data_IF_966982124555
#
_entry.id   IF_966982124555
#
_cell.length_a   1.000
_cell.length_b   1.000
_cell.length_c   1.000
_cell.angle_alpha   90.00
_cell.angle_beta   90.00
_cell.angle_gamma   90.00
#
_symmetry.space_group_name_H-M   'P 1'
#
loop_
_entity.id
_entity.type
_entity.pdbx_description
1 polymer ?
#
# COMPACT_ATOMS: atom_id res chain seq x y z
N UNK A 1 -1.95 -95.93 26.53
CA UNK A 1 -0.78 -96.29 26.57
C UNK A 1 0.11 -95.03 25.90
N UNK A 2 1.35 -95.05 26.87
CA UNK A 2 2.53 -95.45 28.10
C UNK A 2 2.40 -94.49 28.85
N UNK A 3 2.23 -94.40 30.41
CA UNK A 3 2.97 -94.56 31.33
C UNK A 3 4.10 -94.21 32.06
N UNK A 4 4.55 -93.87 32.82
CA UNK A 4 5.39 -93.15 33.51
C UNK A 4 6.67 -94.21 34.20
N UNK A 5 7.89 -94.18 34.39
CA UNK A 5 8.16 -93.55 36.00
C UNK A 5 9.25 -92.48 36.35
N UNK A 6 9.19 -91.79 37.15
CA UNK A 6 9.62 -91.38 38.20
C UNK A 6 10.69 -92.51 38.70
N UNK A 7 11.94 -91.57 38.53
CA UNK A 7 12.65 -91.65 39.69
C UNK A 7 13.54 -90.98 40.58
N UNK A 8 13.36 -91.09 42.20
CA UNK A 8 13.47 -90.50 43.64
C UNK A 8 14.90 -90.80 43.51
N UNK A 9 15.56 -89.76 43.95
CA UNK A 9 16.97 -90.10 44.31
C UNK A 9 17.53 -89.20 45.30
N UNK A 10 16.85 -89.49 46.82
CA UNK A 10 17.61 -89.06 48.40
C UNK A 10 17.65 -88.03 47.75
N UNK A 11 17.36 -86.88 48.83
CA UNK A 11 18.34 -86.29 49.98
C UNK A 11 18.87 -86.63 50.85
N UNK A 12 19.88 -86.10 51.01
CA UNK A 12 21.04 -86.79 52.15
C UNK A 12 21.52 -84.73 53.01
N UNK A 13 21.19 -84.85 54.06
CA UNK A 13 21.35 -83.29 54.92
C UNK A 13 23.12 -83.71 54.88
N UNK A 14 24.08 -82.66 54.27
CA UNK A 14 25.39 -82.66 54.39
C UNK A 14 25.33 -81.94 55.60
N UNK A 15 25.75 -82.49 57.06
CA UNK A 15 25.99 -81.83 58.20
C UNK A 15 27.07 -81.05 58.39
N UNK A 16 27.56 -79.60 57.69
CA UNK A 16 28.64 -78.69 57.37
C UNK A 16 28.76 -78.12 59.16
N UNK A 17 30.18 -79.13 59.37
CA UNK A 17 30.80 -78.80 60.60
C UNK A 17 31.14 -77.34 60.56
N UNK A 18 31.11 -76.32 61.74
CA UNK A 18 31.73 -75.28 61.24
C UNK A 18 32.83 -74.67 61.36
N UNK A 19 33.81 -74.80 60.79
CA UNK A 19 35.29 -74.67 60.28
C UNK A 19 35.57 -73.36 61.00
N UNK A 20 36.33 -73.42 62.13
CA UNK A 20 36.85 -71.88 62.64
C UNK A 20 37.23 -70.87 61.60
N UNK A 21 36.27 -69.79 61.71
CA UNK A 21 36.25 -68.51 61.07
C UNK A 21 37.45 -68.21 61.45
N UNK A 22 38.80 -68.09 60.94
CA UNK A 22 39.83 -67.14 61.62
C UNK A 22 39.43 -65.71 60.99
N UNK A 23 40.03 -64.67 61.98
CA UNK A 23 40.09 -63.48 61.96
C UNK A 23 40.84 -62.64 60.83
N UNK A 24 40.16 -62.83 59.84
CA UNK A 24 41.02 -62.15 58.86
C UNK A 24 39.48 -61.24 58.50
N UNK A 25 40.44 -59.61 58.49
CA UNK A 25 39.08 -58.76 57.56
C UNK A 25 38.45 -59.35 56.32
N UNK A 26 37.52 -58.39 56.23
CA UNK A 26 36.02 -59.14 55.36
C UNK A 26 37.14 -59.33 54.23
N UNK A 27 36.87 -60.12 53.74
CA UNK A 27 37.76 -61.11 52.60
C UNK A 27 37.64 -60.44 51.21
N UNK A 28 36.74 -59.12 50.93
CA UNK A 28 36.16 -58.86 50.04
C UNK A 28 36.96 -57.91 49.81
N UNK A 29 37.84 -56.86 51.03
CA UNK A 29 38.57 -55.84 51.12
C UNK A 29 40.15 -56.42 51.24
N UNK A 30 40.49 -57.46 50.78
CA UNK A 30 41.73 -57.56 50.89
C UNK A 30 42.56 -57.07 49.31
N UNK A 31 42.94 -55.90 49.17
CA UNK A 31 43.79 -55.36 47.79
C UNK A 31 45.15 -56.33 47.24
N UNK A 32 45.64 -57.03 48.19
CA UNK A 32 46.69 -57.75 48.10
C UNK A 32 46.43 -58.85 47.45
N UNK A 33 45.22 -59.59 47.17
CA UNK A 33 44.72 -60.53 46.14
C UNK A 33 44.89 -60.37 44.72
N UNK A 34 45.49 -60.98 44.21
CA UNK A 34 46.26 -61.18 42.72
C UNK A 34 45.06 -61.34 41.97
N UNK A 35 43.99 -61.93 41.93
CA UNK A 35 42.85 -62.01 41.10
C UNK A 35 41.87 -60.32 41.08
N UNK A 36 41.57 -59.74 42.15
CA UNK A 36 41.03 -58.08 42.41
C UNK A 36 41.82 -57.63 41.20
N UNK A 37 43.87 -57.41 41.09
CA UNK A 37 44.94 -56.55 40.55
C UNK A 37 44.56 -57.05 38.79
N UNK A 38 44.09 -58.46 38.91
CA UNK A 38 43.64 -58.62 37.23
C UNK A 38 42.46 -58.23 36.85
N UNK A 39 41.52 -57.91 37.39
CA UNK A 39 40.38 -57.72 37.26
C UNK A 39 40.17 -56.22 36.71
N UNK A 40 40.97 -55.17 38.00
CA UNK A 40 41.41 -53.59 37.43
C UNK A 40 41.94 -53.83 36.78
N UNK A 41 42.91 -54.11 35.98
CA UNK A 41 43.95 -54.18 34.88
C UNK A 41 43.14 -54.09 33.31
N UNK A 42 42.32 -55.56 33.55
CA UNK A 42 41.23 -55.85 32.00
C UNK A 42 39.95 -54.75 32.00
N UNK A 43 39.62 -54.49 33.52
CA UNK A 43 38.65 -53.25 33.46
C UNK A 43 39.00 -52.40 33.03
N UNK A 44 40.09 -51.79 33.30
CA UNK A 44 41.37 -50.04 32.57
C UNK A 44 40.65 -51.24 30.96
N UNK A 45 41.58 -52.18 30.18
CA UNK A 45 41.92 -52.48 28.83
C UNK A 45 40.53 -52.45 28.29
N UNK A 46 39.44 -53.16 28.97
CA UNK A 46 38.43 -53.07 28.24
C UNK A 46 37.24 -51.34 28.50
N UNK A 47 37.71 -50.79 29.41
CA UNK A 47 37.25 -49.25 29.38
C UNK A 47 37.85 -48.55 28.33
N UNK A 48 39.77 -48.38 28.81
CA UNK A 48 40.38 -47.79 27.70
C UNK A 48 40.14 -48.10 26.12
N UNK A 49 39.66 -49.02 25.91
CA UNK A 49 38.86 -49.50 24.23
C UNK A 49 37.51 -49.11 23.86
N UNK A 50 36.62 -49.02 24.97
CA UNK A 50 35.05 -48.46 24.86
C UNK A 50 35.51 -46.97 24.96
N UNK A 51 36.62 -46.06 25.66
CA UNK A 51 36.30 -44.64 25.77
C UNK A 51 37.09 -44.51 24.22
N UNK A 52 38.31 -44.94 23.77
CA UNK A 52 38.68 -44.42 22.33
C UNK A 52 37.66 -44.81 21.04
N UNK A 53 36.92 -45.84 21.37
CA UNK A 53 35.44 -45.70 20.57
C UNK A 53 34.52 -45.08 20.29
N UNK A 54 34.30 -44.73 22.06
CA UNK A 54 33.18 -43.72 21.96
C UNK A 54 33.59 -41.59 21.87
N UNK A 55 35.19 -41.72 21.94
CA UNK A 55 35.39 -40.42 21.40
C UNK A 55 36.29 -40.48 19.93
N UNK A 56 36.35 -41.28 19.56
CA UNK A 56 36.56 -41.40 18.30
C UNK A 56 35.24 -41.91 16.74
N UNK A 57 34.34 -42.25 17.46
CA UNK A 57 33.16 -42.59 16.94
C UNK A 57 31.53 -42.17 17.42
N UNK A 58 31.78 -42.02 18.40
CA UNK A 58 30.15 -41.26 19.25
C UNK A 58 30.23 -40.05 19.11
N UNK A 59 31.46 -39.30 19.77
CA UNK A 59 31.24 -37.48 19.98
C UNK A 59 31.50 -37.18 18.58
N UNK A 60 32.10 -37.16 17.64
CA UNK A 60 32.55 -36.34 16.93
C UNK A 60 31.15 -36.75 15.66
N UNK A 61 30.26 -37.84 15.71
CA UNK A 61 28.76 -37.72 15.24
C UNK A 61 27.76 -36.67 15.94
N UNK A 62 27.84 -36.53 16.91
CA UNK A 62 27.37 -36.21 17.84
C UNK A 62 27.18 -33.68 17.15
N UNK A 63 28.44 -34.05 17.46
CA UNK A 63 29.04 -32.76 16.93
C UNK A 63 28.88 -32.19 15.51
N UNK A 64 29.05 -33.46 14.70
CA UNK A 64 28.44 -32.91 13.49
C UNK A 64 27.29 -32.64 13.47
N UNK A 65 26.09 -33.52 13.75
CA UNK A 65 24.95 -32.69 13.79
C UNK A 65 24.54 -31.37 14.86
N UNK A 66 25.54 -31.34 15.72
CA UNK A 66 25.08 -29.74 16.96
C UNK A 66 25.42 -29.05 15.65
N UNK A 67 26.70 -28.92 14.72
CA UNK A 67 27.34 -28.02 13.55
C UNK A 67 26.38 -27.61 12.45
N UNK A 68 26.09 -29.00 12.52
CA UNK A 68 25.04 -29.07 10.54
C UNK A 68 23.49 -27.85 11.32
N UNK A 69 23.28 -28.20 12.67
CA UNK A 69 21.79 -27.61 13.00
C UNK A 69 22.29 -26.48 13.37
N UNK A 70 23.40 -25.87 14.02
CA UNK A 70 24.08 -24.27 14.45
C UNK A 70 24.10 -23.49 12.58
N UNK A 71 24.38 -24.49 11.66
CA UNK A 71 24.95 -23.66 10.17
C UNK A 71 23.91 -23.34 9.96
N UNK A 72 23.02 -24.47 9.98
CA UNK A 72 21.41 -24.43 8.94
C UNK A 72 20.51 -22.71 9.77
N UNK A 73 20.47 -22.84 11.23
CA UNK A 73 19.52 -22.02 12.10
C UNK A 73 20.64 -20.52 11.04
N UNK A 74 22.11 -20.86 11.70
CA UNK A 74 22.53 -18.79 11.18
C UNK A 74 21.72 -19.18 9.47
N UNK A 75 22.45 -19.79 8.69
CA UNK A 75 22.08 -19.79 7.48
C UNK A 75 20.21 -19.15 7.13
N UNK A 76 19.48 -19.66 7.86
CA UNK A 76 18.41 -19.60 7.88
C UNK A 76 17.58 -18.14 8.43
N UNK A 77 18.91 -17.79 9.65
CA UNK A 77 18.55 -16.31 10.44
C UNK A 77 18.99 -15.54 9.02
N UNK A 78 20.12 -15.84 8.29
CA UNK A 78 20.56 -14.42 7.48
C UNK A 78 20.19 -14.24 6.22
N UNK A 79 19.37 -15.07 5.76
CA UNK A 79 18.18 -15.33 4.90
C UNK A 79 16.95 -14.69 5.36
N UNK A 80 16.42 -14.81 6.22
CA UNK A 80 15.03 -14.24 6.91
C UNK A 80 15.69 -12.58 7.47
N UNK A 81 16.88 -12.39 7.51
CA UNK A 81 17.73 -10.98 7.91
C UNK A 81 17.77 -10.27 6.64
N UNK A 82 17.61 -10.79 5.53
CA UNK A 82 17.88 -10.52 3.89
C UNK A 82 16.79 -9.94 3.67
N UNK A 83 15.77 -10.89 3.75
CA UNK A 83 14.34 -10.91 3.57
C UNK A 83 13.46 -9.74 4.23
N UNK A 84 13.57 -9.61 5.40
CA UNK A 84 13.27 -8.70 6.39
C UNK A 84 13.71 -7.05 5.61
N UNK A 85 15.33 -7.23 5.85
CA UNK A 85 15.91 -5.89 4.84
C UNK A 85 15.53 -5.09 3.44
N UNK A 86 15.10 -6.32 2.56
CA UNK A 86 14.51 -6.12 1.24
C UNK A 86 12.76 -5.51 1.07
N UNK A 87 12.19 -6.56 2.63
CA UNK A 87 11.01 -5.83 2.35
C UNK A 87 10.55 -4.19 3.08
N UNK A 88 11.69 -3.97 4.27
CA UNK A 88 11.90 -2.84 5.03
C UNK A 88 12.12 -1.95 3.75
N UNK A 89 12.99 -2.15 3.05
CA UNK A 89 13.40 -1.06 1.58
C UNK A 89 12.61 -1.18 0.44
N UNK A 90 11.77 -2.06 0.23
CA UNK A 90 10.24 -2.18 -0.73
C UNK A 90 9.52 -1.09 0.03
N UNK A 91 9.14 -1.22 1.05
CA UNK A 91 7.78 -0.82 2.08
C UNK A 91 8.30 1.55 2.01
N UNK A 92 9.78 1.04 2.39
CA UNK A 92 10.17 2.74 1.89
C UNK A 92 10.10 3.27 0.97
N UNK A 93 11.04 3.00 -0.26
CA UNK A 93 10.68 3.18 -1.66
C UNK A 93 8.80 3.15 -1.85
N UNK A 94 8.24 2.28 -1.65
CA UNK A 94 6.93 2.36 -1.69
C UNK A 94 5.89 3.80 -1.18
N UNK A 95 6.11 3.98 0.10
CA UNK A 95 5.98 5.17 1.30
C UNK A 95 6.29 6.33 0.04
N UNK A 96 7.36 6.72 -0.19
CA UNK A 96 8.39 7.40 -0.72
C UNK A 96 7.65 8.01 -2.30
N UNK A 97 7.51 6.91 -3.31
CA UNK A 97 6.65 6.93 -4.21
C UNK A 97 5.09 7.06 -4.22
N UNK A 98 4.68 6.66 -3.31
CA UNK A 98 3.43 7.10 -3.20
C UNK A 98 3.24 9.29 -2.29
N UNK A 99 4.25 9.18 -1.82
CA UNK A 99 4.45 10.27 -1.17
C UNK A 99 4.32 11.33 -2.85
N UNK A 100 5.02 11.15 -3.38
CA UNK A 100 5.77 11.78 -4.65
C UNK A 100 4.71 11.90 -5.51
N UNK A 101 4.11 11.00 -5.77
CA UNK A 101 2.54 11.17 -6.36
C UNK A 101 1.68 11.50 -5.99
N UNK A 102 2.00 11.95 -4.70
CA UNK A 102 0.30 12.73 -4.27
C UNK A 102 0.74 13.90 -4.09
N UNK A 103 1.98 14.64 -4.28
CA UNK A 103 2.39 15.70 -4.34
C UNK A 103 2.66 16.09 -6.09
N UNK A 104 2.64 15.33 -6.56
CA UNK A 104 2.55 15.70 -8.24
C UNK A 104 1.32 15.76 -8.29
N UNK A 105 0.17 15.04 -8.15
CA UNK A 105 -0.86 15.07 -8.47
C UNK A 105 -1.75 16.39 -7.88
N UNK A 106 -1.26 17.06 -6.48
CA UNK A 106 -1.56 17.72 -6.18
C UNK A 106 -1.22 19.59 -6.99
N UNK A 107 0.05 19.33 -7.31
CA UNK A 107 0.34 20.53 -8.14
C UNK A 107 -0.23 20.13 -9.29
N UNK A 108 -0.65 19.24 -10.24
CA UNK A 108 -1.28 18.91 -11.62
C UNK A 108 -2.47 19.78 -11.59
N UNK A 109 -3.48 19.53 -10.13
CA UNK A 109 -4.35 19.99 -9.53
C UNK A 109 -4.39 21.66 -9.59
N UNK A 110 -3.45 22.08 -8.65
CA UNK A 110 -3.54 23.06 -8.93
C UNK A 110 -3.33 24.08 -9.86
N UNK A 111 -2.29 23.53 -10.84
CA UNK A 111 -1.92 23.48 -12.19
C UNK A 111 -2.99 24.09 -13.19
N UNK A 112 -3.90 22.47 -12.95
CA UNK A 112 -5.36 22.55 -14.03
C UNK A 112 -6.35 23.50 -13.10
N UNK A 113 -6.44 24.03 -12.65
CA UNK A 113 -7.46 25.07 -11.36
C UNK A 113 -6.87 26.60 -11.93
N UNK A 114 -6.00 27.09 -12.24
CA UNK A 114 -4.93 27.93 -12.36
C UNK A 114 -5.16 28.30 -13.52
N UNK A 115 -4.75 27.41 -14.45
CA UNK A 115 -4.86 27.62 -16.26
C UNK A 115 -6.50 27.63 -16.79
N UNK A 116 -7.51 27.03 -15.93
CA UNK A 116 -8.70 27.15 -16.07
C UNK A 116 -9.22 28.27 -16.02
N UNK A 117 -9.05 29.25 -14.52
CA UNK A 117 -9.44 30.08 -13.59
C UNK A 117 -8.87 31.39 -14.80
N UNK A 118 -7.56 31.40 -15.19
CA UNK A 118 -7.17 32.20 -16.33
C UNK A 118 -7.56 32.15 -17.39
N UNK A 119 -7.88 30.91 -17.94
CA UNK A 119 -8.97 30.63 -19.63
C UNK A 119 -10.21 31.21 -19.38
N UNK A 120 -10.73 30.91 -17.99
CA UNK A 120 -12.46 31.70 -18.37
C UNK A 120 -12.06 33.11 -17.94
N UNK A 121 -10.76 33.48 -16.91
CA UNK A 121 -11.26 35.35 -17.08
C UNK A 121 -10.97 35.96 -18.53
N UNK A 122 -9.79 35.31 -19.41
CA UNK A 122 -9.88 35.49 -20.51
C UNK A 122 -11.18 35.45 -21.83
N UNK A 123 -11.92 34.66 -21.72
CA UNK A 123 -13.00 34.86 -21.98
C UNK A 123 -13.94 35.48 -21.64
N UNK A 124 -14.20 35.73 -20.48
CA UNK A 124 -15.07 36.21 -20.15
C UNK A 124 -14.70 38.11 -20.16
N UNK A 125 -13.73 38.41 -20.44
CA UNK A 125 -13.11 39.33 -21.44
C UNK A 125 -13.32 39.76 -22.45
N UNK A 126 -12.89 38.37 -23.11
CA UNK A 126 -12.96 38.38 -24.58
C UNK A 126 -14.98 38.89 -24.68
N UNK A 127 -15.48 38.26 -24.11
CA UNK A 127 -16.66 37.83 -24.39
C UNK A 127 -17.57 39.67 -23.64
N UNK A 128 -17.12 39.97 -22.74
CA UNK A 128 -17.38 41.46 -22.68
C UNK A 128 -17.37 42.22 -23.41
N UNK A 129 -16.06 42.32 -23.74
CA UNK A 129 -15.60 42.91 -25.48
C UNK A 129 -16.46 42.96 -26.74
N UNK A 130 -16.71 42.39 -26.97
CA UNK A 130 -17.84 41.80 -28.30
C UNK A 130 -19.13 41.99 -27.57
N UNK A 131 -19.81 42.13 -26.15
CA UNK A 131 -20.99 42.53 -26.30
C UNK A 131 -21.02 43.74 -26.46
N UNK A 132 -20.09 44.59 -25.62
CA UNK A 132 -19.72 46.15 -25.76
C UNK A 132 -19.97 46.39 -27.08
N UNK A 133 -19.04 46.18 -28.24
CA UNK A 133 -19.59 46.22 -29.33
C UNK A 133 -20.35 46.05 -30.02
N UNK A 134 -21.46 45.09 -29.83
CA UNK A 134 -22.62 44.98 -30.37
C UNK A 134 -23.95 45.76 -29.52
N UNK A 135 -23.95 46.10 -28.19
CA UNK A 135 -24.42 47.35 -27.55
C UNK A 135 -24.61 48.02 -28.29
N UNK A 136 -23.34 48.75 -28.83
CA UNK A 136 -22.87 50.00 -29.20
C UNK A 136 -23.25 50.32 -30.71
N UNK A 137 -23.30 49.27 -31.58
CA UNK A 137 -23.57 48.67 -32.70
C UNK A 137 -25.66 48.73 -33.05
N UNK A 138 -26.51 48.19 -31.91
CA UNK A 138 -27.50 48.00 -31.57
C UNK A 138 -27.75 49.55 -31.29
N UNK A 139 -27.53 49.95 -30.41
CA UNK A 139 -28.08 51.35 -29.99
C UNK A 139 -28.04 52.55 -30.98
N UNK A 140 -26.57 52.30 -31.97
CA UNK A 140 -26.57 53.08 -33.52
C UNK A 140 -27.54 52.91 -34.27
N UNK A 141 -27.68 51.86 -34.67
CA UNK A 141 -29.27 51.09 -35.47
C UNK A 141 -30.58 51.53 -34.76
N UNK A 142 -30.36 51.34 -33.15
CA UNK A 142 -32.07 51.98 -33.42
C UNK A 142 -32.07 53.43 -33.36
N UNK A 143 -31.46 54.19 -32.98
CA UNK A 143 -30.93 55.62 -33.00
C UNK A 143 -31.31 55.78 -34.58
N UNK A 144 -30.96 55.44 -35.59
CA UNK A 144 -30.99 55.33 -36.90
C UNK A 144 -32.15 55.09 -37.52
N UNK A 145 -32.97 53.71 -36.75
CA UNK A 145 -34.40 53.55 -36.96
C UNK A 145 -35.19 54.65 -36.51
N UNK A 146 -35.30 55.05 -35.12
CA UNK A 146 -35.66 56.21 -34.48
C UNK A 146 -36.15 57.38 -35.48
N UNK A 147 -34.59 57.87 -35.88
CA UNK A 147 -35.03 59.04 -36.78
C UNK A 147 -35.25 58.34 -38.53
N UNK A 148 -35.34 57.51 -39.38
CA UNK A 148 -36.02 57.32 -40.42
C UNK A 148 -37.91 56.92 -39.76
N UNK A 149 -38.27 56.85 -38.67
CA UNK A 149 -39.56 56.41 -38.14
C UNK A 149 -40.31 57.95 -38.19
N UNK A 150 -39.24 58.61 -37.38
CA UNK A 150 -39.50 59.93 -37.34
C UNK A 150 -39.92 61.17 -38.33
N UNK A 151 -38.78 60.89 -39.39
CA UNK A 151 -38.66 61.38 -40.80
C UNK A 151 -40.08 60.89 -41.79
N UNK A 152 -40.28 59.94 -41.59
CA UNK A 152 -41.11 58.91 -42.20
C UNK A 152 -42.73 59.23 -41.39
N UNK A 153 -42.60 59.53 -40.23
CA UNK A 153 -44.19 60.00 -39.83
C UNK A 153 -44.44 61.22 -39.96
N UNK A 154 -43.49 62.66 -40.18
CA UNK A 154 -43.67 63.71 -40.34
C UNK A 154 -44.03 63.78 -41.83
N UNK A 155 -43.82 63.01 -43.25
CA UNK A 155 -44.30 63.03 -44.27
C UNK A 155 -45.78 62.30 -43.84
N UNK A 156 -46.22 61.53 -43.41
CA UNK A 156 -47.37 61.35 -43.17
C UNK A 156 -48.23 62.26 -42.84
N UNK A 157 -47.87 62.55 -41.72
CA UNK A 157 -48.31 64.09 -40.81
C UNK A 157 -48.97 65.19 -41.87
N UNK A 158 -48.53 65.66 -42.54
CA UNK A 158 -48.38 65.66 -43.55
C UNK A 158 -49.27 66.11 -44.57
N UNK A 159 -49.02 65.12 -44.88
CA UNK A 159 -49.94 64.38 -45.90
C UNK A 159 -51.91 63.77 -45.29
N UNK A 160 -51.49 63.43 -44.57
CA UNK A 160 -53.10 63.17 -43.82
C UNK A 160 -53.65 64.42 -43.49
N UNK A 161 -52.67 65.24 -42.73
CA UNK A 161 -52.97 66.98 -42.96
C UNK A 161 -53.65 67.62 -43.92
N UNK A 162 -52.94 67.67 -44.83
CA UNK A 162 -53.65 68.36 -45.84
C UNK A 162 -54.93 67.09 -46.56
N UNK A 163 -54.96 65.79 -46.83
CA UNK A 163 -56.04 65.58 -46.83
C UNK A 163 -57.46 66.05 -45.88
N UNK A 164 -57.00 65.93 -44.69
CA UNK A 164 -58.32 66.68 -43.93
C UNK A 164 -58.49 68.18 -44.11
N UNK A 165 -57.59 69.00 -44.47
CA UNK A 165 -57.73 69.91 -45.03
C UNK A 165 -58.54 70.45 -46.40
N UNK A 166 -58.11 69.80 -46.98
CA UNK A 166 -58.63 70.00 -48.46
C UNK A 166 -60.18 69.21 -48.11
N UNK A 167 -60.72 68.48 -47.56
CA UNK A 167 -62.22 68.13 -47.15
C UNK A 167 -63.00 69.05 -46.02
N UNK A 168 -62.02 70.04 -45.56
CA UNK A 168 -62.75 70.67 -44.28
C UNK A 168 -62.58 72.29 -44.87
N UNK A 169 -62.01 72.74 -45.58
CA UNK A 169 -61.94 74.32 -45.80
C UNK A 169 -61.74 74.64 -47.13
N UNK A 170 -61.37 73.33 -48.54
CA UNK A 170 -61.07 73.95 -50.02
C UNK A 170 -59.56 74.06 -50.21
N UNK A 171 -59.21 73.65 -51.46
CA UNK A 171 -57.64 73.76 -51.45
C UNK A 171 -56.60 75.11 -51.02
N UNK A 172 -55.83 74.61 -50.10
CA UNK A 172 -54.99 75.74 -49.73
C UNK A 172 -53.35 75.15 -50.15
N UNK A 173 -52.17 76.56 -50.16
CA UNK A 173 -50.90 76.55 -50.36
C UNK A 173 -49.92 74.87 -49.69
N UNK A 174 -49.53 74.07 -50.15
CA UNK A 174 -48.80 72.78 -49.95
C UNK A 174 -47.79 73.17 -48.99
N UNK A 175 -47.09 74.48 -49.48
CA UNK A 175 -46.33 75.07 -47.93
C UNK A 175 -46.74 75.37 -46.89
N UNK A 176 -48.03 75.71 -46.97
CA UNK A 176 -47.97 76.18 -45.50
C UNK A 176 -48.73 75.29 -44.78
N UNK A 177 -48.89 73.94 -45.17
CA UNK A 177 -49.75 72.99 -44.26
C UNK A 177 -48.09 72.31 -43.97
N UNK A 178 -46.97 72.32 -44.84
CA UNK A 178 -45.94 71.58 -44.38
C UNK A 178 -45.12 72.95 -43.31
N UNK A 179 -45.38 74.22 -43.42
CA UNK A 179 -44.27 74.60 -42.22
C UNK A 179 -45.54 74.68 -41.10
N UNK A 180 -46.73 74.54 -41.16
CA UNK A 180 -47.38 74.51 -39.60
C UNK A 180 -47.21 73.27 -38.82
N UNK A 181 -47.21 71.99 -39.82
CA UNK A 181 -46.91 70.52 -39.34
C UNK A 181 -45.58 70.82 -38.34
N UNK A 182 -44.29 71.22 -38.90
CA UNK A 182 -43.00 71.31 -38.75
C UNK A 182 -42.74 72.20 -37.72
N UNK A 183 -43.96 73.23 -37.23
CA UNK A 183 -43.52 73.74 -35.71
C UNK A 183 -44.10 73.68 -34.63
N UNK A 184 -45.26 72.41 -35.16
CA UNK A 184 -45.64 71.49 -33.69
C UNK A 184 -45.03 70.68 -33.66
N UNK A 185 -44.27 69.57 -34.81
CA UNK A 185 -43.43 68.70 -34.81
C UNK A 185 -41.96 69.18 -33.83
N UNK A 186 -41.68 70.42 -34.00
CA UNK A 186 -40.32 70.62 -33.42
C UNK A 186 -40.28 71.24 -31.85
#
# INVERSE_FOLDING_TARGET
>A
MYRTPRLFLFAAPLAAVPGRAVAAGMPQLNFHDPLLIGQVVWGAVIFGGFYLSLSRFALPRVERVLSNRRTRIQSDLDVARKAKAEADRASAELLSARHEAAEQARAHVERIQSEARASADAHAAETAKRLESEIANAETRITQSREEALSSLSEIATSTTQDLVARLIGTQDEQTVASAVKRVSA
#
